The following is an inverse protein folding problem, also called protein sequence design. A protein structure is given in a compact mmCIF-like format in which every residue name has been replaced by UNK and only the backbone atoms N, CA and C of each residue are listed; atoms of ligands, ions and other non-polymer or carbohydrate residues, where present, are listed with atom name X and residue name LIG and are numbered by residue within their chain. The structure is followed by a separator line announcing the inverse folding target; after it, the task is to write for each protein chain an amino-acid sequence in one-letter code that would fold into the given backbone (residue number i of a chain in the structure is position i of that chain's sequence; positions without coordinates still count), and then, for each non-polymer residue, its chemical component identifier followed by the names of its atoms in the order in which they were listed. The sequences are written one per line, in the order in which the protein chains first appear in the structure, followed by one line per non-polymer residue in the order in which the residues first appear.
data_IF_429493657450
#
_entry.id   IF_429493657450
#
_cell.length_a   1.000
_cell.length_b   1.000
_cell.length_c   1.000
_cell.angle_alpha   90.00
_cell.angle_beta   90.00
_cell.angle_gamma   90.00
#
_symmetry.space_group_name_H-M   'P 1'
#
loop_
_entity.id
_entity.type
_entity.pdbx_description
1 polymer ?
#
# COMPACT_ATOMS: atom_id res chain seq x y z
N UNK A 1 7.24 17.64 -35.99
CA UNK A 1 8.09 17.70 -34.76
C UNK A 1 7.28 17.21 -33.15
N UNK A 2 7.46 16.01 -32.80
CA UNK A 2 6.79 15.74 -31.34
C UNK A 2 7.89 16.55 -30.39
N UNK A 3 6.89 16.97 -29.54
CA UNK A 3 6.66 17.85 -28.85
C UNK A 3 7.34 17.12 -27.43
N UNK A 4 8.01 17.86 -26.65
CA UNK A 4 8.97 17.30 -25.93
C UNK A 4 8.06 17.74 -24.41
N UNK A 5 7.65 16.48 -23.80
CA UNK A 5 6.43 16.50 -22.48
C UNK A 5 7.91 16.82 -21.62
N UNK A 6 7.83 17.61 -20.66
CA UNK A 6 8.49 17.73 -19.39
C UNK A 6 7.79 17.37 -18.32
N UNK A 7 8.32 16.36 -17.47
CA UNK A 7 7.93 16.06 -16.16
C UNK A 7 8.27 17.02 -15.66
N UNK A 8 6.97 17.31 -14.61
CA UNK A 8 6.76 17.59 -13.68
C UNK A 8 7.49 16.55 -12.13
N UNK A 9 8.47 17.09 -11.45
CA UNK A 9 9.28 16.45 -10.81
C UNK A 9 8.78 16.65 -9.35
N UNK A 10 7.75 15.83 -8.49
CA UNK A 10 7.73 16.05 -6.93
C UNK A 10 8.48 14.95 -6.42
N UNK A 11 8.73 15.62 -5.24
CA UNK A 11 10.31 14.52 -4.59
C UNK A 11 9.53 13.70 -3.72
N UNK A 12 8.86 13.11 -4.34
CA UNK A 12 8.36 11.65 -3.70
C UNK A 12 7.31 11.05 -4.66
N UNK A 13 8.38 9.92 -5.23
CA UNK A 13 7.79 9.32 -6.30
C UNK A 13 6.78 8.99 -6.40
N UNK A 14 5.58 9.83 -7.44
CA UNK A 14 4.57 9.01 -7.67
C UNK A 14 4.15 10.48 -8.66
N UNK A 15 4.47 9.11 -9.99
CA UNK A 15 3.57 9.94 -11.35
C UNK A 15 2.36 9.55 -11.35
N UNK A 16 1.23 10.15 -11.42
CA UNK A 16 0.21 10.21 -12.11
C UNK A 16 0.35 9.74 -13.60
N UNK A 17 0.18 9.12 -14.31
CA UNK A 17 0.21 8.29 -15.55
C UNK A 17 -0.86 9.08 -16.34
N UNK A 18 -1.42 10.29 -16.57
CA UNK A 18 -2.34 10.55 -17.34
C UNK A 18 -2.08 10.27 -18.60
N UNK A 19 -3.11 9.53 -18.98
CA UNK A 19 -3.14 8.80 -20.36
C UNK A 19 -2.88 9.48 -21.63
N UNK A 20 -2.24 8.73 -22.87
CA UNK A 20 -2.02 9.35 -23.71
C UNK A 20 -3.29 9.03 -24.89
N UNK A 21 -3.80 9.79 -25.66
CA UNK A 21 -5.09 9.72 -26.54
C UNK A 21 -6.26 10.19 -26.44
N UNK A 22 -6.62 11.10 -26.66
CA UNK A 22 -7.86 11.20 -27.22
C UNK A 22 -7.73 12.83 -27.66
N UNK A 23 -7.55 13.43 -29.47
CA UNK A 23 -8.08 14.43 -29.51
C UNK A 23 -9.79 14.47 -30.09
N UNK A 24 -10.20 15.33 -29.03
CA UNK A 24 -11.48 16.39 -29.31
C UNK A 24 -12.21 16.67 -28.49
N UNK A 25 -12.62 18.18 -28.27
CA UNK A 25 -12.83 19.10 -27.44
C UNK A 25 -14.24 18.26 -26.54
N UNK A 26 -14.09 18.79 -25.27
CA UNK A 26 -15.13 19.66 -24.21
C UNK A 26 -14.50 20.59 -23.37
N UNK A 27 -14.30 21.31 -23.37
CA UNK A 27 -14.48 22.35 -21.78
C UNK A 27 -15.43 21.91 -20.72
N UNK A 28 -15.12 21.38 -20.02
CA UNK A 28 -15.77 20.98 -18.63
C UNK A 28 -14.98 21.39 -17.48
N UNK A 29 -14.66 22.80 -16.86
CA UNK A 29 -14.51 23.10 -15.78
C UNK A 29 -15.16 22.02 -14.70
N UNK A 30 -13.97 21.31 -14.27
CA UNK A 30 -14.18 20.67 -12.93
C UNK A 30 -13.35 21.61 -11.80
N UNK A 31 -13.99 21.82 -10.91
CA UNK A 31 -13.41 22.61 -9.63
C UNK A 31 -12.37 21.83 -8.87
N UNK A 32 -11.27 22.90 -8.92
CA UNK A 32 -10.56 22.72 -8.37
C UNK A 32 -10.11 23.19 -6.64
N UNK A 33 -10.94 22.24 -5.89
CA UNK A 33 -11.17 22.37 -4.13
C UNK A 33 -9.69 21.37 -4.10
N UNK A 34 -8.53 21.61 -4.35
CA UNK A 34 -7.37 21.64 -3.97
C UNK A 34 -6.63 22.48 -2.65
N UNK A 35 -7.48 21.57 -1.62
CA UNK A 35 -6.92 22.05 -0.20
C UNK A 35 -4.92 21.96 -0.48
N UNK A 36 -4.71 23.34 0.27
CA UNK A 36 -2.97 23.54 0.27
C UNK A 36 -2.70 21.88 0.72
N UNK A 37 -1.25 20.97 0.08
CA UNK A 37 -0.94 20.02 1.28
C UNK A 37 -0.13 20.61 2.54
N UNK A 38 0.21 21.88 2.63
CA UNK A 38 0.96 22.40 3.88
C UNK A 38 -0.17 22.25 5.25
N UNK A 39 -0.97 22.07 4.97
CA UNK A 39 -1.79 22.20 6.57
C UNK A 39 -1.96 20.48 7.29
N UNK A 40 -1.98 19.33 6.30
CA UNK A 40 -1.58 18.17 6.97
C UNK A 40 0.07 17.60 7.48
N UNK A 41 0.80 18.55 7.07
CA UNK A 41 1.77 18.41 7.68
C UNK A 41 2.01 18.90 9.10
N UNK A 42 1.59 19.90 9.37
CA UNK A 42 1.32 20.69 11.07
C UNK A 42 0.11 20.05 11.16
N UNK A 43 -0.52 19.91 11.39
CA UNK A 43 -1.27 18.66 11.89
C UNK A 43 -0.61 17.64 12.52
N UNK A 44 0.41 16.87 11.89
CA UNK A 44 0.82 16.02 12.67
C UNK A 44 1.49 16.13 14.11
N UNK A 45 2.11 17.54 14.02
CA UNK A 45 3.10 18.28 15.16
C UNK A 45 2.39 18.57 16.09
N UNK A 46 1.32 18.62 15.86
CA UNK A 46 0.08 19.68 16.77
C UNK A 46 -0.20 18.78 17.85
N UNK A 47 0.16 18.34 19.27
CA UNK A 47 -0.54 18.00 20.03
C UNK A 47 -1.80 18.03 20.37
N UNK A 48 -2.32 17.08 20.85
CA UNK A 48 -4.10 17.41 21.39
C UNK A 48 -3.90 18.83 22.77
N UNK A 49 -4.76 19.74 22.54
CA UNK A 49 -4.86 20.20 23.79
C UNK A 49 -5.52 19.60 25.17
N UNK A 50 -4.93 20.07 26.18
CA UNK A 50 -5.39 19.39 27.61
C UNK A 50 -6.85 19.10 28.26
N UNK A 51 -7.61 20.38 27.70
CA UNK A 51 -8.93 20.47 27.31
C UNK A 51 -10.13 19.04 26.35
N UNK A 52 -8.84 19.04 24.99
CA UNK A 52 -9.63 17.73 24.40
C UNK A 52 -9.17 16.36 24.61
N UNK A 53 -7.64 15.79 25.45
CA UNK A 53 -7.65 14.88 26.06
C UNK A 53 -8.57 14.73 27.20
N UNK A 54 -8.87 15.42 28.29
CA UNK A 54 -9.54 15.72 29.43
C UNK A 54 -11.33 15.32 28.70
N UNK A 55 -11.78 15.74 27.91
CA UNK A 55 -12.97 15.64 26.99
C UNK A 55 -13.19 13.69 26.79
N UNK A 56 -12.03 13.70 25.77
CA UNK A 56 -11.88 11.92 25.84
C UNK A 56 -12.25 11.14 26.64
N UNK A 57 -11.84 11.87 27.92
CA UNK A 57 -11.65 10.41 29.09
C UNK A 57 -12.73 10.91 29.75
N UNK A 58 -13.61 11.65 29.79
CA UNK A 58 -14.32 12.37 30.63
C UNK A 58 -15.87 11.32 31.49
N UNK A 59 -15.54 10.47 30.16
CA UNK A 59 -16.99 9.12 30.52
C UNK A 59 -16.57 7.95 30.58
N UNK A 60 -15.16 7.85 30.66
CA UNK A 60 -14.08 6.40 31.22
C UNK A 60 -14.36 6.84 32.83
N UNK A 61 -14.86 5.99 33.46
CA UNK A 61 -14.78 5.38 34.72
C UNK A 61 -13.15 5.24 35.13
N UNK A 62 -12.37 5.97 35.07
CA UNK A 62 -11.09 5.95 35.47
C UNK A 62 -10.08 6.10 36.80
N UNK A 63 -10.61 5.00 37.84
CA UNK A 63 -10.37 5.44 39.01
C UNK A 63 -8.52 5.70 39.51
N UNK A 64 -8.07 5.26 38.79
CA UNK A 64 -6.65 5.16 38.85
C UNK A 64 -6.00 6.65 38.12
N UNK A 65 -6.62 6.87 37.54
CA UNK A 65 -6.10 8.62 36.67
C UNK A 65 -6.02 9.65 37.74
N UNK A 66 -6.40 9.63 38.65
CA UNK A 66 -5.51 10.65 39.62
C UNK A 66 -4.18 10.60 39.93
N UNK A 67 -3.86 12.03 39.65
CA UNK A 67 -1.82 12.10 39.74
C UNK A 67 -1.65 11.80 38.24
N UNK A 68 -1.88 10.96 37.44
CA UNK A 68 -1.39 10.13 36.48
C UNK A 68 -2.16 11.18 34.85
N UNK A 69 -2.64 12.02 34.96
CA UNK A 69 -3.01 12.56 33.66
C UNK A 69 -2.20 13.46 32.74
N UNK A 70 -1.12 13.46 33.27
CA UNK A 70 -0.29 14.31 32.26
C UNK A 70 0.44 12.91 31.52
N UNK A 71 0.92 12.04 32.07
CA UNK A 71 1.27 10.71 31.57
C UNK A 71 0.27 10.44 30.34
N UNK A 72 -1.39 10.19 30.83
CA UNK A 72 -2.47 9.56 30.19
C UNK A 72 -2.59 10.58 28.53
N UNK A 73 -2.07 12.35 29.18
CA UNK A 73 -2.29 13.10 27.76
C UNK A 73 -1.11 12.79 27.28
N UNK A 74 0.30 12.65 27.28
CA UNK A 74 1.25 12.49 26.59
C UNK A 74 1.33 10.49 25.60
N UNK A 75 0.54 9.58 26.36
CA UNK A 75 0.21 8.60 25.81
C UNK A 75 -0.44 8.77 24.77
N UNK A 76 -2.06 9.66 24.57
CA UNK A 76 -2.71 10.18 23.66
C UNK A 76 -2.43 10.16 22.62
N UNK A 77 -1.38 11.32 23.23
CA UNK A 77 -0.57 12.32 22.30
C UNK A 77 -0.03 11.40 21.55
N UNK A 78 0.64 10.20 21.82
CA UNK A 78 1.52 9.88 21.09
C UNK A 78 0.69 8.80 20.41
N UNK A 79 -0.21 7.86 20.98
CA UNK A 79 -0.77 7.08 20.25
C UNK A 79 -1.49 8.14 18.70
N UNK A 80 -1.82 9.24 19.44
CA UNK A 80 -2.86 10.31 18.16
C UNK A 80 -1.49 10.49 17.35
N UNK A 81 -0.13 10.72 17.07
CA UNK A 81 1.22 10.90 16.22
C UNK A 81 1.18 9.55 15.08
N UNK A 82 0.61 7.94 15.80
CA UNK A 82 0.96 7.30 15.28
C UNK A 82 -0.49 6.95 14.35
N UNK A 83 -1.54 7.15 14.88
CA UNK A 83 -2.93 7.56 14.01
C UNK A 83 -2.55 7.93 12.78
N UNK A 84 -1.77 9.55 12.85
CA UNK A 84 -1.89 10.39 11.96
C UNK A 84 -1.16 9.96 10.64
N UNK A 85 0.41 9.20 11.38
CA UNK A 85 1.52 8.90 10.22
C UNK A 85 0.72 7.95 9.54
N UNK A 86 -0.27 7.09 9.70
CA UNK A 86 -0.56 5.74 9.46
C UNK A 86 -1.50 6.61 7.96
N UNK A 87 -2.52 7.66 8.57
CA UNK A 87 -3.53 8.12 7.25
C UNK A 87 -2.72 8.52 6.67
N UNK A 88 -1.25 9.57 6.73
CA UNK A 88 -0.71 10.16 5.69
C UNK A 88 -0.19 9.07 4.77
N UNK A 89 0.23 7.98 5.23
CA UNK A 89 0.94 6.74 4.27
C UNK A 89 0.42 6.34 3.48
N UNK A 90 -1.36 6.13 3.91
CA UNK A 90 -2.23 5.60 3.13
C UNK A 90 -3.02 6.92 2.08
N UNK A 91 -3.10 7.67 2.60
CA UNK A 91 -3.28 8.74 1.75
C UNK A 91 -2.21 8.77 0.33
N UNK A 92 -0.89 8.58 0.80
CA UNK A 92 -0.33 8.43 -0.27
C UNK A 92 0.36 7.20 -1.05
N UNK A 93 -1.14 6.26 -0.81
CA UNK A 93 -0.72 4.95 -1.39
C UNK A 93 -1.54 5.07 -2.51
N UNK A 94 -1.05 4.20 -3.56
CA UNK A 94 -2.43 3.88 -4.58
C UNK A 94 -3.56 3.61 -4.17
N UNK A 95 -5.01 3.74 -4.77
CA UNK A 95 -6.11 3.37 -4.74
C UNK A 95 -6.16 1.89 -4.89
N UNK A 96 -7.09 0.77 -4.90
CA UNK A 96 -6.74 -0.67 -5.54
C UNK A 96 -7.45 -0.62 -6.51
N UNK A 97 -8.26 0.55 -7.17
CA UNK A 97 -7.90 0.74 -8.71
C UNK A 97 -7.09 1.19 -9.31
N UNK A 98 -6.32 1.98 -8.91
CA UNK A 98 -4.88 2.24 -9.41
C UNK A 98 -3.69 0.95 -9.27
N UNK A 99 -3.91 0.43 -8.31
CA UNK A 99 -2.85 -1.34 -8.44
C UNK A 99 -3.58 -1.99 -9.08
N UNK A 100 -5.10 -2.31 -9.17
CA UNK A 100 -5.52 -3.42 -10.23
C UNK A 100 -5.09 -2.91 -11.88
N UNK A 101 -5.44 -1.26 -12.13
CA UNK A 101 -4.79 -0.58 -13.72
C UNK A 101 -3.28 -0.78 -14.14
N UNK A 102 -2.85 -0.60 -12.89
CA UNK A 102 -1.09 -0.74 -12.47
C UNK A 102 -0.80 -2.23 -12.85
N UNK A 103 -1.33 -3.26 -11.99
CA UNK A 103 -1.01 -4.91 -12.67
C UNK A 103 -1.96 -4.97 -13.74
N UNK A 104 -2.80 -5.02 -14.27
CA UNK A 104 -3.43 -5.08 -15.72
C UNK A 104 -2.47 -4.63 -16.66
N UNK A 105 -2.15 -3.31 -17.01
CA UNK A 105 -1.37 -2.55 -18.13
C UNK A 105 0.29 -3.27 -17.77
N UNK A 106 0.80 -3.41 -16.85
CA UNK A 106 2.15 -4.32 -16.54
C UNK A 106 2.03 -5.86 -17.22
N UNK A 107 0.80 -6.49 -17.03
CA UNK A 107 0.46 -7.95 -17.65
C UNK A 107 0.26 -7.84 -19.04
N UNK A 108 0.13 -6.67 -19.44
CA UNK A 108 -0.39 -6.69 -20.73
C UNK A 108 1.30 -6.15 -21.70
N UNK A 109 2.37 -5.24 -20.81
CA UNK A 109 2.90 -5.12 -21.59
C UNK A 109 4.32 -6.61 -21.10
N UNK A 110 4.20 -7.24 -20.32
CA UNK A 110 4.73 -8.50 -20.14
C UNK A 110 4.76 -9.38 -21.55
N UNK A 111 2.92 -9.84 -21.18
CA UNK A 111 2.84 -10.17 -22.62
C UNK A 111 3.63 -10.22 -24.56
N UNK A 112 3.15 -8.35 -24.27
CA UNK A 112 3.70 -8.31 -25.70
C UNK A 112 5.67 -8.12 -25.79
N UNK A 113 6.12 -8.11 -24.85
CA UNK A 113 7.51 -8.55 -24.66
C UNK A 113 7.60 -9.70 -25.52
N UNK A 114 6.71 -10.76 -24.58
CA UNK A 114 7.07 -12.16 -24.66
C UNK A 114 6.52 -12.17 -26.02
N UNK A 115 5.37 -11.81 -26.91
CA UNK A 115 5.12 -12.48 -27.99
C UNK A 115 5.92 -11.44 -28.94
N UNK A 116 6.50 -10.35 -28.72
CA UNK A 116 7.52 -9.62 -29.96
C UNK A 116 8.90 -10.58 -29.65
N UNK A 117 9.52 -11.52 -28.35
CA UNK A 117 10.34 -11.96 -28.74
C UNK A 117 10.26 -13.77 -29.30
N UNK A 118 9.02 -14.33 -28.67
CA UNK A 118 8.93 -15.35 -29.73
C UNK A 118 9.44 -15.82 -31.18
N UNK A 119 9.34 -14.92 -32.24
CA UNK A 119 9.25 -15.03 -33.38
C UNK A 119 11.57 -15.23 -34.05
N UNK A 120 11.63 -15.00 -32.45
CA UNK A 120 13.26 -14.28 -33.13
C UNK A 120 14.23 -14.94 -32.22
N UNK A 121 15.41 -15.51 -33.70
CA UNK A 121 16.82 -16.01 -32.83
C UNK A 121 17.60 -14.84 -32.69
N UNK A 122 17.50 -13.55 -31.84
CA UNK A 122 18.50 -13.08 -31.23
C UNK A 122 19.85 -13.76 -30.50
N UNK A 123 20.52 -13.55 -30.98
CA UNK A 123 21.96 -14.07 -30.16
C UNK A 123 22.69 -13.26 -29.35
N UNK A 124 21.74 -12.34 -28.54
CA UNK A 124 21.87 -11.07 -27.50
C UNK A 124 22.18 -12.07 -26.43
N UNK A 125 24.02 -11.56 -25.95
CA UNK A 125 24.27 -11.90 -24.76
C UNK A 125 24.42 -11.05 -24.01
N UNK A 126 24.03 -10.80 -22.84
CA UNK A 126 24.57 -9.30 -21.72
C UNK A 126 25.45 -10.13 -21.39
N UNK A 127 26.81 -8.33 -21.73
CA UNK A 127 28.22 -8.41 -21.51
C UNK A 127 28.78 -8.44 -19.91
N UNK A 128 27.84 -8.55 -19.07
CA UNK A 128 28.21 -8.14 -17.38
C UNK A 128 27.21 -8.59 -16.90
N UNK A 129 27.87 -10.05 -15.99
CA UNK A 129 27.14 -10.82 -15.07
C UNK A 129 27.42 -10.15 -13.88
N UNK A 130 25.87 -10.08 -13.26
CA UNK A 130 25.65 -9.66 -11.92
C UNK A 130 26.63 -10.46 -10.89
N UNK A 131 27.07 -9.01 -9.70
CA UNK A 131 27.80 -9.19 -8.75
C UNK A 131 27.11 -10.03 -7.68
N UNK A 132 26.00 -10.09 -7.35
CA UNK A 132 24.86 -10.65 -6.50
C UNK A 132 23.92 -11.65 -7.03
N UNK A 133 23.78 -12.38 -6.30
CA UNK A 133 22.31 -13.59 -6.27
C UNK A 133 21.41 -13.02 -6.51
N UNK A 134 20.64 -13.37 -7.37
CA UNK A 134 19.41 -12.55 -8.03
C UNK A 134 18.04 -13.30 -7.17
N UNK A 135 17.69 -12.78 -6.59
CA UNK A 135 16.30 -12.99 -5.61
C UNK A 135 15.27 -12.33 -6.38
N UNK A 136 14.06 -12.07 -6.11
CA UNK A 136 12.94 -12.01 -6.69
C UNK A 136 12.78 -10.26 -6.39
N UNK A 137 13.28 -9.76 -5.69
CA UNK A 137 13.36 -8.47 -5.77
C UNK A 137 14.01 -7.53 -6.41
N UNK A 138 15.08 -8.46 -6.72
CA UNK A 138 16.37 -7.98 -7.82
C UNK A 138 15.87 -7.93 -9.18
N UNK A 139 14.52 -8.28 -9.52
CA UNK A 139 13.85 -8.65 -10.60
C UNK A 139 13.51 -6.98 -11.16
N UNK A 140 12.92 -6.30 -10.15
CA UNK A 140 12.57 -4.57 -10.55
C UNK A 140 13.33 -3.99 -10.49
N UNK A 141 14.46 -4.08 -9.99
CA UNK A 141 16.07 -3.04 -9.78
C UNK A 141 16.68 -3.51 -11.28
N UNK A 142 17.20 -4.82 -11.49
CA UNK A 142 18.03 -5.53 -12.29
C UNK A 142 17.09 -5.55 -14.03
N UNK A 143 16.22 -6.10 -13.98
CA UNK A 143 15.37 -6.75 -15.46
C UNK A 143 15.29 -5.41 -16.04
N UNK A 144 14.50 -4.52 -15.65
CA UNK A 144 14.92 -2.62 -16.22
C UNK A 144 16.16 -2.35 -17.12
N UNK A 145 17.11 -2.62 -16.72
CA UNK A 145 18.32 -2.03 -17.70
C UNK A 145 18.79 -3.49 -18.07
N UNK A 146 18.40 -4.49 -17.98
CA UNK A 146 18.64 -5.47 -19.01
C UNK A 146 18.04 -5.23 -19.98
N UNK A 147 16.28 -5.18 -19.79
CA UNK A 147 15.54 -4.79 -21.34
C UNK A 147 15.84 -3.65 -21.72
N UNK A 148 16.37 -2.47 -21.31
CA UNK A 148 17.05 -1.58 -22.31
C UNK A 148 18.51 -1.44 -22.61
N UNK A 149 19.24 -2.10 -22.22
CA UNK A 149 20.71 -2.98 -22.81
C UNK A 149 19.85 -3.92 -24.13
N UNK A 150 18.67 -4.77 -24.47
CA UNK A 150 18.65 -5.22 -25.04
C UNK A 150 17.92 -4.31 -26.10
N UNK A 151 17.06 -2.97 -25.98
CA UNK A 151 16.35 -2.38 -27.04
C UNK A 151 17.14 -1.61 -27.64
N UNK A 152 18.56 -0.81 -26.93
CA UNK A 152 19.60 -0.50 -27.45
C UNK A 152 20.51 -1.16 -28.56
N UNK A 153 20.47 -2.71 -28.37
CA UNK A 153 21.11 -3.54 -29.16
C UNK A 153 20.46 -4.04 -30.43
N UNK A 154 19.27 -4.16 -30.41
CA UNK A 154 18.05 -4.46 -31.47
C UNK A 154 17.88 -3.24 -32.11
N UNK A 155 17.95 -1.96 -31.50
CA UNK A 155 17.45 -1.10 -32.39
C UNK A 155 19.11 -0.61 -33.46
N UNK A 156 20.21 -0.86 -32.81
CA UNK A 156 21.17 -0.76 -33.67
C UNK A 156 21.63 -1.81 -34.55
N UNK A 157 21.03 -2.94 -34.20
CA UNK A 157 21.20 -4.01 -35.19
C UNK A 157 20.05 -3.76 -36.32
N UNK A 158 19.27 -3.70 -35.98
CA UNK A 158 18.21 -3.14 -37.43
C UNK A 158 18.41 -2.02 -37.99
N UNK A 159 18.87 -0.71 -37.46
CA UNK A 159 19.39 -0.27 -38.29
C UNK A 159 20.61 -0.92 -39.11
N UNK A 160 20.94 -1.72 -39.06
CA UNK A 160 22.19 -2.36 -40.22
C UNK A 160 21.70 -3.36 -40.94
N UNK A 161 20.68 -4.20 -40.54
CA UNK A 161 20.12 -5.07 -41.04
C UNK A 161 18.88 -4.30 -42.20
N UNK A 162 18.06 -3.95 -41.58
CA UNK A 162 16.84 -3.34 -41.79
C UNK A 162 15.61 -4.01 -41.27
N UNK A 163 15.51 -5.17 -40.55
CA UNK A 163 14.85 -5.96 -39.91
C UNK A 163 13.84 -5.34 -38.95
N UNK A 164 12.87 -5.02 -39.21
CA UNK A 164 11.33 -4.22 -39.01
C UNK A 164 11.00 -4.60 -37.77
N UNK A 165 11.23 -6.39 -37.40
CA UNK A 165 11.01 -7.00 -36.56
C UNK A 165 11.31 -6.42 -35.21
N UNK A 166 12.72 -6.34 -35.51
CA UNK A 166 14.00 -6.04 -34.37
C UNK A 166 13.32 -4.86 -33.47
N UNK A 167 12.74 -3.94 -34.16
CA UNK A 167 12.39 -2.59 -33.57
C UNK A 167 11.61 -2.63 -32.76
N UNK A 168 10.41 -3.55 -33.61
CA UNK A 168 8.97 -3.99 -32.64
C UNK A 168 9.64 -4.80 -31.31
N UNK A 169 10.63 -5.56 -30.99
CA UNK A 169 11.26 -5.90 -29.83
C UNK A 169 11.86 -4.86 -29.18
N UNK A 170 12.90 -4.23 -29.50
CA UNK A 170 13.22 -3.29 -29.31
C UNK A 170 12.28 -2.08 -28.09
N UNK A 171 10.87 -1.45 -28.76
CA UNK A 171 10.15 -0.84 -28.46
C UNK A 171 9.39 -1.62 -27.40
N UNK A 172 8.90 -3.28 -26.95
CA UNK A 172 8.18 -3.33 -26.17
C UNK A 172 9.47 -3.59 -24.62
N UNK A 173 10.82 -4.26 -25.11
CA UNK A 173 11.78 -4.27 -24.03
C UNK A 173 11.58 -2.64 -23.22
N UNK A 174 11.97 -1.55 -23.94
CA UNK A 174 11.50 -0.49 -23.59
C UNK A 174 10.49 0.04 -22.61
N UNK A 175 9.44 -0.23 -23.47
CA UNK A 175 8.01 0.06 -22.59
C UNK A 175 7.61 -0.69 -21.50
N UNK A 176 8.47 -2.48 -21.34
CA UNK A 176 8.49 -2.73 -20.25
C UNK A 176 9.65 -2.26 -18.90
N UNK A 177 10.30 -1.93 -19.71
CA UNK A 177 11.28 -1.63 -18.70
C UNK A 177 10.92 -0.21 -18.16
N UNK A 178 10.52 0.76 -18.70
CA UNK A 178 9.85 1.98 -17.90
C UNK A 178 8.71 1.59 -17.50
N UNK A 179 7.66 0.92 -17.35
CA UNK A 179 6.54 0.26 -16.52
C UNK A 179 7.04 -0.12 -15.18
N UNK A 180 8.43 -1.17 -15.58
CA UNK A 180 8.48 -2.06 -14.54
C UNK A 180 9.32 -0.96 -13.70
N UNK A 181 10.28 0.24 -14.06
CA UNK A 181 10.96 1.02 -13.11
C UNK A 181 9.95 2.09 -12.78
N UNK A 182 8.48 2.18 -13.12
CA UNK A 182 7.90 3.29 -12.62
C UNK A 182 7.05 2.36 -11.43
N UNK A 183 6.92 1.15 -11.48
CA UNK A 183 5.76 0.30 -10.71
C UNK A 183 5.83 0.67 -8.92
N UNK A 184 4.45 1.46 -8.47
CA UNK A 184 4.77 1.67 -7.43
C UNK A 184 5.12 0.85 -6.21
N UNK A 185 5.43 0.53 -5.07
CA UNK A 185 5.73 -0.08 -4.12
C UNK A 185 4.90 -0.96 -3.51
N UNK A 186 3.81 -0.53 -3.96
CA UNK A 186 2.24 -1.55 -3.18
C UNK A 186 1.80 -2.70 -4.35
N UNK A 187 2.14 -2.13 -5.40
CA UNK A 187 2.09 -2.79 -7.02
C UNK A 187 3.63 -4.27 -6.89
N UNK A 188 4.46 -3.31 -6.88
CA UNK A 188 5.72 -4.57 -6.81
C UNK A 188 5.52 -5.49 -5.84
N UNK A 189 5.49 -5.04 -4.64
CA UNK A 189 5.10 -5.92 -3.35
C UNK A 189 4.06 -7.03 -3.53
N UNK A 190 2.90 -7.01 -3.93
CA UNK A 190 1.70 -7.35 -4.72
C UNK A 190 2.43 -9.22 -5.64
N UNK A 191 2.72 -8.35 -6.86
CA UNK A 191 3.55 -9.17 -7.35
C UNK A 191 4.92 -9.82 -7.21
N UNK A 192 5.74 -9.45 -6.07
CA UNK A 192 6.94 -10.19 -5.91
C UNK A 192 6.58 -11.23 -5.03
N UNK A 193 5.31 -11.17 -3.98
CA UNK A 193 4.60 -12.62 -3.22
C UNK A 193 4.34 -13.29 -4.23
N UNK A 194 4.22 -13.03 -5.26
CA UNK A 194 3.42 -14.40 -5.62
C UNK A 194 4.79 -14.89 -7.14
N UNK A 195 5.55 -14.07 -7.43
CA UNK A 195 7.19 -14.93 -7.79
C UNK A 195 7.76 -15.83 -6.66
N UNK A 196 8.33 -17.01 -7.49
CA UNK A 196 9.05 -18.36 -7.06
C UNK A 196 10.38 -17.82 -6.00
N UNK A 197 10.47 -18.03 -5.29
CA UNK A 197 11.56 -17.97 -4.85
C UNK A 197 12.98 -18.92 -5.74
N UNK A 198 13.09 -18.32 -6.45
CA UNK A 198 14.20 -19.10 -7.24
C UNK A 198 15.18 -18.52 -7.15
N UNK A 199 16.79 -18.56 -7.47
CA UNK A 199 17.58 -17.95 -8.18
C UNK A 199 18.17 -17.46 -9.59
N UNK A 200 17.40 -17.95 -9.71
CA UNK A 200 17.63 -18.25 -11.59
C UNK A 200 16.95 -16.65 -12.20
N UNK A 201 16.74 -15.83 -11.69
CA UNK A 201 17.01 -14.18 -12.20
C UNK A 201 17.56 -13.98 -12.53
N UNK A 202 18.96 -14.19 -13.31
CA UNK A 202 20.29 -13.38 -13.69
C UNK A 202 19.23 -13.83 -15.93
N UNK A 203 19.79 -12.43 -16.14
CA UNK A 203 19.81 -12.12 -17.77
C UNK A 203 20.91 -12.64 -18.16
N UNK A 204 20.96 -13.15 -19.14
CA UNK A 204 22.38 -13.73 -19.52
C UNK A 204 21.99 -13.72 -21.57
N UNK A 205 20.83 -14.16 -21.63
CA UNK A 205 20.84 -14.30 -23.02
C UNK A 205 18.87 -14.00 -22.60
N UNK A 206 18.54 -13.69 -24.27
CA UNK A 206 17.19 -13.56 -24.58
C UNK A 206 16.34 -14.26 -23.99
N UNK A 207 16.70 -15.17 -24.26
CA UNK A 207 15.85 -16.72 -23.44
C UNK A 207 15.71 -16.59 -21.78
N UNK A 208 16.39 -15.67 -21.02
CA UNK A 208 16.70 -15.86 -19.81
C UNK A 208 15.70 -14.42 -19.61
N UNK A 209 15.49 -13.42 -20.64
CA UNK A 209 14.72 -12.45 -20.13
C UNK A 209 12.79 -12.71 -20.54
N UNK A 210 13.17 -13.98 -21.96
CA UNK A 210 12.09 -14.20 -21.88
C UNK A 210 10.92 -14.88 -21.08
N UNK A 211 11.76 -15.98 -20.36
CA UNK A 211 11.86 -17.34 -18.98
C UNK A 211 11.13 -15.64 -17.86
N UNK A 212 11.82 -14.41 -17.74
CA UNK A 212 11.62 -13.64 -16.55
C UNK A 212 10.81 -13.04 -16.66
N UNK A 213 10.21 -12.53 -18.31
CA UNK A 213 9.22 -11.99 -18.44
C UNK A 213 8.02 -13.26 -18.20
N UNK A 214 7.71 -14.05 -18.82
CA UNK A 214 6.64 -15.44 -18.33
C UNK A 214 6.23 -15.40 -17.09
N UNK A 215 7.25 -15.34 -15.97
CA UNK A 215 7.52 -15.37 -14.64
C UNK A 215 6.59 -13.95 -14.20
N UNK A 216 7.03 -13.20 -14.25
CA UNK A 216 6.31 -12.06 -13.84
C UNK A 216 5.51 -11.62 -14.50
N UNK A 217 4.66 -12.26 -15.67
CA UNK A 217 3.11 -12.03 -16.27
C UNK A 217 2.83 -13.20 -15.53
N UNK A 218 2.92 -14.25 -15.38
CA UNK A 218 1.90 -15.36 -14.42
C UNK A 218 1.63 -14.76 -12.83
N UNK A 219 2.71 -14.20 -12.16
CA UNK A 219 2.86 -13.36 -11.10
C UNK A 219 1.80 -12.12 -10.99
N UNK A 220 2.04 -11.09 -11.68
CA UNK A 220 1.37 -10.45 -12.34
C UNK A 220 0.01 -10.37 -12.41
N UNK A 221 -0.52 -11.44 -13.04
CA UNK A 221 -2.02 -12.37 -13.14
C UNK A 221 -2.30 -12.37 -12.07
N UNK A 222 -1.39 -13.41 -11.50
CA UNK A 222 -2.01 -13.93 -10.01
C UNK A 222 -2.15 -12.99 -8.74
N UNK A 223 -0.95 -12.23 -8.97
CA UNK A 223 -1.73 -11.06 -8.24
C UNK A 223 -2.87 -10.20 -8.32
N UNK A 224 -3.02 -9.96 -9.43
CA UNK A 224 -4.66 -8.91 -10.11
C UNK A 224 -5.94 -10.02 -9.43
N UNK A 225 -5.58 -10.90 -10.04
CA UNK A 225 -6.78 -12.21 -9.38
C UNK A 225 -7.15 -12.37 -7.85
N UNK A 226 -6.18 -12.81 -7.51
CA UNK A 226 -5.81 -12.32 -6.04
C UNK A 226 -6.38 -11.09 -5.18
N UNK A 227 -5.82 -9.93 -5.97
CA UNK A 227 -6.38 -8.55 -5.69
C UNK A 227 -7.81 -8.44 -5.74
N UNK A 228 -8.48 -8.62 -6.90
CA UNK A 228 -9.35 -8.84 -7.05
C UNK A 228 -10.48 -9.53 -5.98
N UNK A 229 -10.42 -10.67 -5.66
CA UNK A 229 -10.64 -11.72 -5.01
C UNK A 229 -11.03 -11.51 -3.49
N UNK A 230 -10.21 -10.82 -3.28
CA UNK A 230 -9.89 -10.42 -1.96
C UNK A 230 -10.99 -9.03 -1.50
N UNK A 231 -12.38 -8.63 -1.56
CA UNK A 231 -13.52 -7.88 -1.90
C UNK A 231 -13.23 -7.28 -0.06
N UNK A 232 -13.42 -5.98 -0.27
CA UNK A 232 -13.68 -5.32 1.34
C UNK A 232 -12.32 -4.30 1.21
N UNK A 233 -12.37 -3.70 2.27
CA UNK A 233 -11.56 -2.60 2.52
C UNK A 233 -10.18 -3.30 3.20
N UNK A 234 -8.80 -2.10 2.20
CA UNK A 234 -7.95 -2.92 2.72
C UNK A 234 -7.42 -3.21 4.10
N UNK A 235 -6.75 -4.34 4.80
CA UNK A 235 -7.11 -4.58 6.10
C UNK A 235 -5.84 -3.74 6.81
N UNK A 236 -5.87 -2.86 8.11
CA UNK A 236 -5.68 -1.67 8.49
C UNK A 236 -5.00 -1.95 10.11
N UNK A 237 -3.64 -2.83 10.43
CA UNK A 237 -3.28 -3.53 11.05
C UNK A 237 -2.82 -2.31 12.17
N UNK A 238 -2.23 -1.29 11.42
CA UNK A 238 -2.00 0.07 12.43
C UNK A 238 -3.05 0.16 13.18
N UNK A 239 -3.96 0.57 12.44
CA UNK A 239 -5.40 1.22 13.29
C UNK A 239 -5.77 0.02 14.23
N UNK A 240 -5.70 -1.22 14.16
CA UNK A 240 -6.25 -2.15 15.08
C UNK A 240 -5.02 -1.90 16.20
N UNK A 241 -3.81 -1.86 15.80
CA UNK A 241 -2.63 -1.58 16.98
C UNK A 241 -2.94 -0.31 17.40
N UNK A 242 -3.39 0.80 17.13
CA UNK A 242 -3.86 1.71 17.44
C UNK A 242 -5.36 1.56 18.95
N UNK A 243 -6.09 1.14 17.95
CA UNK A 243 -7.12 0.34 19.24
C UNK A 243 -6.45 -0.35 20.34
N UNK A 244 -5.54 -1.30 20.03
CA UNK A 244 -5.15 -2.01 20.90
C UNK A 244 -4.14 -1.43 22.23
N UNK A 245 -3.97 -0.12 21.87
CA UNK A 245 -2.79 0.86 22.55
C UNK A 245 -4.07 1.64 23.69
N UNK A 246 -5.22 2.15 22.68
CA UNK A 246 -6.21 2.92 23.22
C UNK A 246 -7.08 1.63 24.23
N UNK A 247 -7.22 0.66 24.20
CA UNK A 247 -7.67 -0.67 25.18
C UNK A 247 -6.14 -0.55 26.61
N UNK A 248 -5.21 -0.66 26.37
CA UNK A 248 -4.18 -0.82 27.56
C UNK A 248 -4.08 0.46 28.45
N UNK A 249 -4.05 1.43 27.39
CA UNK A 249 -4.40 2.66 28.42
C UNK A 249 -5.69 2.49 29.37
N UNK A 250 -6.89 2.42 28.70
CA UNK A 250 -8.03 2.51 29.90
C UNK A 250 -7.76 1.56 30.73
N UNK A 251 -7.26 -0.12 30.51
CA UNK A 251 -7.36 -0.56 31.07
C UNK A 251 -6.15 -0.94 32.47
N UNK A 252 -5.35 0.46 31.86
CA UNK A 252 -3.99 0.58 32.99
C UNK A 252 -4.97 1.60 33.98
N UNK A 253 -5.35 2.36 33.94
CA UNK A 253 -6.45 3.86 34.62
C UNK A 253 -7.34 2.84 35.49
N UNK A 254 -7.75 1.56 35.13
CA UNK A 254 -8.75 0.82 36.04
C UNK A 254 -10.37 0.85 35.48
N UNK A 255 -10.23 1.27 34.12
CA UNK A 255 -11.35 1.25 33.24
C UNK A 255 -11.47 -0.30 32.97
N UNK A 256 -12.76 -0.78 32.02
CA UNK A 256 -13.02 -1.69 31.32
C UNK A 256 -12.51 -1.68 29.78
N UNK A 257 -12.06 -2.08 29.24
CA UNK A 257 -12.11 -2.31 27.55
C UNK A 257 -12.64 -3.08 26.80
N UNK A 258 -14.76 -2.97 27.14
CA UNK A 258 -15.56 -3.69 26.45
C UNK A 258 -15.75 -3.37 24.82
N UNK A 259 -16.27 -3.86 23.92
CA UNK A 259 -16.51 -4.07 22.62
C UNK A 259 -18.04 -5.02 22.82
N UNK A 260 -19.43 -4.42 22.46
CA UNK A 260 -20.60 -4.64 22.76
C UNK A 260 -21.22 -5.95 23.31
N UNK A 261 -22.05 -5.96 24.12
CA UNK A 261 -22.13 -7.74 25.02
C UNK A 261 -22.75 -8.64 24.49
N UNK A 262 -22.30 -10.04 24.80
CA UNK A 262 -23.01 -10.74 24.25
C UNK A 262 -24.32 -11.47 25.28
N UNK A 263 -25.72 -10.49 25.10
CA UNK A 263 -26.55 -10.01 25.73
C UNK A 263 -27.84 -10.50 24.20
N UNK A 264 -27.49 -11.48 23.86
CA UNK A 264 -28.53 -12.19 22.69
C UNK A 264 -29.26 -11.18 21.69
N UNK A 265 -28.31 -10.11 21.18
CA UNK A 265 -29.26 -9.22 20.41
C UNK A 265 -28.25 -9.33 19.07
N UNK A 266 -28.57 -8.85 17.88
CA UNK A 266 -28.13 -8.89 17.11
C UNK A 266 -26.97 -7.85 16.63
N UNK A 267 -25.92 -8.23 16.24
CA UNK A 267 -24.84 -7.22 16.46
C UNK A 267 -25.12 -6.16 15.08
N UNK A 268 -25.41 -4.66 15.47
CA UNK A 268 -25.56 -3.70 14.82
C UNK A 268 -24.55 -2.70 14.10
N UNK A 269 -23.66 -3.13 14.64
CA UNK A 269 -21.83 -2.59 14.15
C UNK A 269 -21.39 -1.04 14.64
N UNK A 270 -22.55 -0.63 16.09
CA UNK A 270 -22.46 0.68 16.60
C UNK A 270 -21.69 0.11 18.21
N UNK A 271 -20.40 1.18 18.09
CA UNK A 271 -19.88 1.29 19.04
C UNK A 271 -20.55 1.95 20.72
N UNK A 272 -21.14 0.96 20.76
CA UNK A 272 -22.68 1.78 21.74
C UNK A 272 -21.84 1.68 23.57
N UNK A 273 -20.73 0.95 23.77
CA UNK A 273 -19.59 1.14 25.06
C UNK A 273 -19.14 2.11 25.39
N UNK A 274 -19.05 2.87 26.16
CA UNK A 274 -17.77 3.97 27.46
C UNK A 274 -16.72 3.99 26.52
N UNK A 275 -16.28 2.71 25.92
CA UNK A 275 -14.93 2.48 25.53
C UNK A 275 -14.73 2.44 23.61
N UNK A 276 -15.83 1.94 23.23
CA UNK A 276 -16.11 2.25 21.93
C UNK A 276 -16.30 3.54 21.86
N UNK A 277 -17.41 4.42 22.16
CA UNK A 277 -17.41 6.09 22.19
C UNK A 277 -16.11 6.85 22.37
N UNK A 278 -15.17 6.40 23.83
CA UNK A 278 -14.09 7.00 23.69
C UNK A 278 -13.00 6.91 22.04
N UNK A 279 -13.30 5.38 21.77
CA UNK A 279 -11.94 5.04 20.79
C UNK A 279 -12.74 5.95 19.07
N UNK A 280 -14.29 6.11 19.10
CA UNK A 280 -14.88 6.70 17.95
C UNK A 280 -14.18 8.30 18.39
N UNK A 281 -14.34 8.83 19.45
CA UNK A 281 -14.11 10.49 19.50
C UNK A 281 -13.00 10.72 19.60
N UNK A 282 -11.87 9.67 19.75
CA UNK A 282 -10.55 10.11 19.47
C UNK A 282 -10.20 10.04 18.31
N UNK A 283 -10.73 9.09 17.68
CA UNK A 283 -10.65 9.20 15.89
C UNK A 283 -11.15 10.67 15.37
N UNK A 284 -12.10 10.66 15.61
CA UNK A 284 -12.97 12.15 15.40
C UNK A 284 -12.08 13.31 15.81
N UNK A 285 -11.77 13.16 16.81
CA UNK A 285 -10.80 14.30 17.78
C UNK A 285 -9.45 14.53 16.91
N UNK A 286 -9.02 13.56 16.09
CA UNK A 286 -7.72 13.70 15.39
C UNK A 286 -8.20 13.76 13.82
N UNK A 287 -9.07 14.67 13.85
CA UNK A 287 -9.41 15.77 12.10
C UNK A 287 -9.80 15.10 11.25
N UNK A 288 -10.28 15.61 10.32
CA UNK A 288 -10.45 14.84 8.93
C UNK A 288 -10.11 13.57 8.65
N UNK A 289 -8.93 13.61 8.07
CA UNK A 289 -7.97 12.65 7.96
C UNK A 289 -8.03 11.06 8.26
N UNK A 290 -8.67 11.04 9.82
CA UNK A 290 -9.35 10.31 10.47
C UNK A 290 -10.59 9.99 10.88
N UNK A 291 -11.68 10.85 10.25
CA UNK A 291 -12.80 10.92 10.29
C UNK A 291 -13.88 9.04 10.09
N UNK A 292 -13.56 8.62 10.86
CA UNK A 292 -13.63 6.99 10.18
C UNK A 292 -15.56 7.01 10.84
N UNK A 293 -15.77 6.16 10.21
CA UNK A 293 -17.55 5.86 10.64
C UNK A 293 -17.67 4.60 11.67
N UNK A 294 -18.77 5.13 12.44
CA UNK A 294 -18.55 4.10 13.64
C UNK A 294 -18.49 2.67 13.62
N UNK A 295 -18.66 2.20 12.26
CA UNK A 295 -19.12 0.49 11.83
C UNK A 295 -17.41 0.41 11.38
N UNK A 296 -16.77 1.42 11.12
CA UNK A 296 -15.19 0.80 10.92
C UNK A 296 -14.59 0.84 12.20
N UNK A 297 -14.81 1.85 13.37
CA UNK A 297 -13.97 1.42 14.36
C UNK A 297 -14.48 0.60 15.61
N UNK A 298 -16.06 0.14 14.93
CA UNK A 298 -16.50 -1.08 16.30
C UNK A 298 -15.72 -2.39 15.59
N UNK A 299 -15.11 -2.31 13.63
CA UNK A 299 -14.53 -3.26 12.77
C UNK A 299 -13.46 -3.68 13.65
N UNK A 300 -12.39 -2.24 13.39
CA UNK A 300 -11.48 -2.17 14.66
C UNK A 300 -11.49 -2.73 16.04
N UNK A 301 -12.05 -2.75 16.98
CA UNK A 301 -12.23 -3.03 17.87
C UNK A 301 -12.52 -4.02 18.40
N UNK A 302 -12.96 -4.96 17.36
CA UNK A 302 -13.65 -6.47 17.17
C UNK A 302 -12.18 -7.08 17.01
N UNK A 303 -11.37 -6.56 15.89
CA UNK A 303 -10.23 -7.26 15.44
C UNK A 303 -9.75 -7.35 16.55
N UNK A 304 -9.22 -6.17 17.11
CA UNK A 304 -8.13 -6.05 18.22
C UNK A 304 -8.68 -6.92 19.60
N UNK A 305 -9.84 -7.31 19.66
CA UNK A 305 -10.43 -7.96 21.01
C UNK A 305 -10.04 -9.63 20.76
N UNK A 306 -9.99 -9.76 19.43
CA UNK A 306 -9.94 -10.96 18.67
C UNK A 306 -8.28 -11.64 18.51
N UNK A 307 -7.37 -10.24 18.28
CA UNK A 307 -6.02 -10.69 18.71
C UNK A 307 -5.55 -10.52 19.55
N UNK A 308 -5.88 -10.31 20.78
CA UNK A 308 -5.88 -10.03 22.17
C UNK A 308 -5.95 -11.75 22.87
N UNK A 309 -7.52 -12.11 22.24
CA UNK A 309 -7.88 -13.49 23.00
C UNK A 309 -7.07 -14.53 22.51
N UNK A 310 -6.70 -14.49 21.29
CA UNK A 310 -5.68 -15.37 20.01
C UNK A 310 -4.23 -15.58 21.28
N UNK A 311 -3.70 -14.14 21.21
CA UNK A 311 -2.58 -14.09 22.19
C UNK A 311 -2.25 -14.29 23.87
N UNK A 312 -3.17 -14.25 24.35
CA UNK A 312 -3.58 -15.30 25.46
C UNK A 312 -3.66 -16.75 25.26
N UNK A 313 -4.58 -17.55 24.69
CA UNK A 313 -4.73 -18.79 24.14
C UNK A 313 -3.74 -19.67 24.16
N UNK A 314 -2.27 -20.00 23.83
CA UNK A 314 -1.12 -20.12 23.81
C UNK A 314 -0.64 -20.83 25.21
N UNK A 315 -1.03 -20.86 26.59
CA UNK A 315 -0.43 -21.34 27.81
C UNK A 315 -1.61 -20.59 28.74
N UNK A 316 -2.65 -20.03 28.79
CA UNK A 316 -3.26 -19.24 30.39
C UNK A 316 -4.05 -20.76 30.88
N UNK A 317 -3.89 -21.51 31.91
CA UNK A 317 -4.83 -22.06 32.94
C UNK A 317 -5.35 -20.66 33.29
N UNK A 318 -5.82 -19.50 33.30
CA UNK A 318 -6.47 -18.61 33.40
C UNK A 318 -7.93 -18.71 32.51
N UNK A 319 -8.55 -19.90 33.17
CA UNK A 319 -9.51 -19.28 33.72
C UNK A 319 -10.21 -18.67 34.79
N UNK A 320 -11.29 -17.83 34.62
CA UNK A 320 -12.03 -17.42 35.49
C UNK A 320 -10.84 -15.75 36.17
N UNK A 321 -11.88 -14.46 36.22
CA UNK A 321 -11.47 -13.26 36.26
C UNK A 321 -10.89 -12.44 35.39
N UNK A 322 -11.65 -12.38 34.42
CA UNK A 322 -11.69 -11.41 33.45
C UNK A 322 -12.63 -11.17 32.49
N UNK A 323 -14.33 -10.99 33.08
CA UNK A 323 -15.36 -10.46 31.94
C UNK A 323 -15.46 -9.35 32.16
#
# INVERSE_FOLDING_TARGET
MPKRVNPKWGWTGMVRLEGYASPDGALGELDSHSEPAGDQRQALHRPLAGAQCDDLIKDLDLPLLDGHRTECHDWLNWIREDALRECLRRSQQPTRAEIHEALDQTGQLLRHFVDASEQRHADWIVEESPILAPGPLTVFWLFPRRLRTLADYAKKKARHADIAELVVLANAADRLADVLMLLDWASSDKISRELPEAYDYEVRHLVDAVRIAQRLEHATRTALETSKKRGGPLPQPTMVQVVIWLAELVERYGGTFTHNPYVGTAYDGSPQTPAGLFVLNFMWTCKPPLSASPQTVSNWMAAAIKWRNRARAPNSEIRERSF
#
